data_IF_304608398329
#
_entry.id   IF_304608398329
#
_cell.length_a   1.000
_cell.length_b   1.000
_cell.length_c   1.000
_cell.angle_alpha   90.00
_cell.angle_beta   90.00
_cell.angle_gamma   90.00
#
_symmetry.space_group_name_H-M   'P 1'
#
loop_
_entity.id
_entity.type
_entity.pdbx_description
1 polymer ?
#
# COMPACT_ATOMS: atom_id res chain seq x y z
N UNK A 1 -10.46 -0.87 18.83
CA UNK A 1 -9.49 -0.83 18.99
C UNK A 1 -8.63 -2.53 18.13
N UNK A 2 -7.92 -2.46 17.37
CA UNK A 2 -8.25 -3.96 16.30
C UNK A 2 -6.90 -4.72 17.28
N UNK A 3 -8.38 -6.14 17.87
CA UNK A 3 -7.50 -7.06 18.82
C UNK A 3 -6.33 -7.56 17.46
N UNK A 4 -4.89 -7.42 18.57
CA UNK A 4 -3.98 -7.76 16.80
C UNK A 4 -3.58 -9.31 17.68
N UNK A 5 -4.40 -10.39 16.80
CA UNK A 5 -4.45 -11.61 16.67
C UNK A 5 -2.72 -11.76 16.76
N UNK A 6 -2.05 -12.52 17.42
CA UNK A 6 -0.47 -12.90 16.92
C UNK A 6 -0.63 -14.47 16.11
N UNK A 7 0.31 -14.42 14.89
CA UNK A 7 0.41 -15.65 14.58
C UNK A 7 1.53 -15.89 14.34
N UNK A 8 2.51 -17.23 14.18
CA UNK A 8 3.29 -17.98 14.08
C UNK A 8 3.46 -17.85 12.67
N UNK A 9 4.21 -16.65 12.02
CA UNK A 9 4.19 -16.83 10.78
C UNK A 9 5.57 -17.54 9.93
N UNK A 10 4.59 -18.23 9.23
CA UNK A 10 5.62 -19.70 8.23
C UNK A 10 7.14 -18.79 8.08
N UNK A 11 6.66 -17.91 6.56
CA UNK A 11 7.44 -17.08 6.31
C UNK A 11 8.56 -16.27 7.27
N UNK A 12 8.16 -16.05 8.31
CA UNK A 12 9.20 -15.07 8.75
C UNK A 12 9.71 -16.08 10.27
N UNK A 13 9.34 -16.74 9.97
CA UNK A 13 9.48 -17.64 11.76
C UNK A 13 9.22 -17.00 13.19
N UNK A 14 8.83 -16.03 13.10
CA UNK A 14 8.75 -15.15 14.69
C UNK A 14 6.99 -15.26 14.47
N UNK A 15 6.64 -15.26 15.61
CA UNK A 15 5.21 -14.19 16.75
C UNK A 15 5.19 -12.70 15.94
N UNK A 16 3.97 -12.96 15.18
CA UNK A 16 3.88 -11.61 14.48
C UNK A 16 2.07 -10.96 14.47
N UNK A 17 1.89 -9.78 14.39
CA UNK A 17 0.57 -9.30 14.08
C UNK A 17 -0.06 -10.54 12.81
N UNK A 18 -1.11 -10.93 12.86
CA UNK A 18 -1.63 -11.94 12.07
C UNK A 18 -2.83 -10.86 11.13
N UNK A 19 -3.29 -10.90 10.46
CA UNK A 19 -4.05 -10.43 8.78
C UNK A 19 -5.60 -10.06 10.35
N UNK A 20 -6.53 -9.29 10.08
CA UNK A 20 -7.89 -8.82 10.81
C UNK A 20 -9.01 -9.65 9.74
N UNK A 21 -8.28 -9.61 8.85
CA UNK A 21 -9.93 -10.65 7.95
C UNK A 21 -8.84 -11.79 6.81
N UNK A 22 -9.44 -12.82 6.12
CA UNK A 22 -8.86 -13.39 5.86
C UNK A 22 -9.14 -13.19 4.25
N UNK A 23 -8.24 -13.03 3.59
CA UNK A 23 -8.16 -11.88 2.04
C UNK A 23 -8.66 -13.18 0.74
N UNK A 24 -9.23 -14.34 1.16
CA UNK A 24 -9.75 -14.93 0.61
C UNK A 24 -11.00 -16.09 0.97
N UNK A 25 -11.77 -16.21 1.02
CA UNK A 25 -13.43 -16.80 1.50
C UNK A 25 -12.90 -18.51 1.22
N UNK A 26 -11.84 -18.75 0.50
CA UNK A 26 -11.24 -20.19 0.32
C UNK A 26 -10.84 -20.95 1.60
N UNK A 27 -10.25 -22.33 1.71
CA UNK A 27 -9.47 -22.72 2.29
C UNK A 27 -8.26 -22.64 2.81
N UNK A 28 -7.17 -21.86 1.84
CA UNK A 28 -6.31 -21.34 1.11
C UNK A 28 -6.35 -19.97 2.01
N UNK A 29 -7.50 -19.41 2.18
CA UNK A 29 -7.10 -18.05 2.59
C UNK A 29 -7.50 -18.38 4.45
N UNK A 30 -8.39 -19.09 4.68
CA UNK A 30 -8.00 -19.55 5.74
C UNK A 30 -7.03 -19.90 6.44
N UNK A 31 -5.67 -20.80 5.66
CA UNK A 31 -4.56 -21.23 5.96
C UNK A 31 -4.04 -19.65 5.70
N UNK A 32 -3.51 -19.24 5.42
CA UNK A 32 -3.12 -17.54 5.04
C UNK A 32 -3.52 -16.76 6.60
N UNK A 33 -4.60 -16.58 6.91
CA UNK A 33 -5.39 -16.00 7.76
C UNK A 33 -4.97 -16.76 9.24
N UNK A 34 -4.74 -18.12 9.53
CA UNK A 34 -3.84 -18.73 10.65
C UNK A 34 -2.32 -18.58 10.47
N UNK A 35 -2.06 -18.64 9.39
CA UNK A 35 -0.13 -19.04 9.17
C UNK A 35 0.82 -17.55 8.97
N UNK A 36 0.36 -16.98 8.43
CA UNK A 36 0.53 -15.77 7.90
C UNK A 36 0.54 -14.34 8.72
N UNK A 37 1.64 -13.61 8.97
CA UNK A 37 1.53 -12.56 9.50
C UNK A 37 1.18 -11.29 9.03
N UNK A 38 0.45 -10.52 8.89
CA UNK A 38 0.55 -9.06 8.45
C UNK A 38 1.41 -8.67 7.28
N UNK A 39 2.72 -8.99 8.29
CA UNK A 39 3.84 -8.23 7.31
C UNK A 39 3.65 -9.00 6.35
N UNK A 40 3.89 -10.21 6.54
CA UNK A 40 4.53 -11.61 5.51
C UNK A 40 3.30 -11.40 4.21
N UNK A 41 2.01 -10.57 4.46
CA UNK A 41 1.48 -10.38 3.62
C UNK A 41 1.14 -9.32 2.53
N UNK A 42 2.19 -7.84 3.23
CA UNK A 42 2.25 -7.07 2.57
C UNK A 42 3.62 -7.54 1.67
N UNK A 43 4.64 -7.94 1.63
CA UNK A 43 5.48 -8.81 0.98
C UNK A 43 5.18 -9.59 -0.47
N UNK A 44 3.74 -10.51 -0.14
CA UNK A 44 3.44 -10.89 -1.10
C UNK A 44 2.38 -9.54 -2.02
N UNK A 45 1.84 -8.69 -1.62
CA UNK A 45 1.80 -7.72 -2.13
C UNK A 45 2.10 -6.83 -3.49
N UNK A 46 3.86 -6.70 -2.70
CA UNK A 46 4.75 -6.21 -3.45
C UNK A 46 5.35 -7.05 -4.58
N UNK A 47 5.05 -8.38 -3.79
CA UNK A 47 5.63 -9.32 -5.15
C UNK A 47 4.98 -9.73 -6.32
N UNK A 48 3.31 -9.66 -6.47
CA UNK A 48 2.14 -9.65 -6.53
C UNK A 48 2.36 -8.49 -8.00
N UNK A 49 2.55 -7.67 -7.30
CA UNK A 49 2.66 -6.51 -8.40
C UNK A 49 3.85 -6.38 -9.67
N UNK A 50 5.12 -6.82 -8.93
CA UNK A 50 6.17 -7.26 -9.56
C UNK A 50 5.83 -8.36 -10.77
N UNK A 51 5.44 -9.71 -10.15
CA UNK A 51 4.64 -10.76 -11.02
C UNK A 51 3.84 -10.17 -11.80
N UNK A 52 2.87 -9.44 -11.95
CA UNK A 52 1.67 -8.72 -12.80
C UNK A 52 2.54 -8.09 -13.75
N UNK A 53 3.66 -6.92 -13.61
CA UNK A 53 4.17 -6.46 -14.69
C UNK A 53 4.91 -7.04 -15.03
N UNK A 54 5.81 -8.20 -14.79
CA UNK A 54 6.96 -8.76 -15.11
C UNK A 54 6.13 -9.88 -16.26
N UNK A 55 5.17 -10.50 -15.92
CA UNK A 55 4.71 -11.61 -16.75
C UNK A 55 3.40 -10.80 -17.47
N UNK A 56 2.71 -9.77 -18.06
CA UNK A 56 2.23 -8.91 -18.12
C UNK A 56 1.05 -9.21 -17.92
N UNK A 57 0.21 -9.94 -16.88
CA UNK A 57 -1.05 -10.86 -16.02
C UNK A 57 -2.12 -9.42 -16.16
N UNK A 58 -3.29 -10.37 -17.10
CA UNK A 58 -4.52 -9.66 -16.76
C UNK A 58 -5.17 -10.29 -15.71
N UNK A 59 -5.81 -9.11 -14.80
CA UNK A 59 -6.63 -9.75 -13.43
C UNK A 59 -8.36 -9.93 -14.26
N UNK A 60 -8.62 -9.92 -15.35
CA UNK A 60 -9.36 -10.30 -15.62
C UNK A 60 -9.78 -12.01 -16.41
N UNK A 61 -8.44 -12.06 -16.47
CA UNK A 61 -8.22 -13.93 -16.91
C UNK A 61 -7.87 -14.59 -15.85
N UNK A 62 -8.78 -15.69 -15.86
CA UNK A 62 -8.45 -16.98 -14.54
C UNK A 62 -7.39 -17.53 -14.65
N UNK A 63 -6.57 -17.73 -16.00
CA UNK A 63 -5.41 -18.49 -15.70
C UNK A 63 -4.41 -17.64 -15.42
N UNK A 64 -4.50 -15.96 -14.94
CA UNK A 64 -3.55 -15.13 -14.59
C UNK A 64 -3.93 -15.58 -12.71
N UNK A 65 -5.38 -15.82 -12.66
CA UNK A 65 -5.57 -15.89 -11.31
C UNK A 65 -5.03 -17.04 -10.97
N UNK A 66 -4.97 -18.36 -11.49
CA UNK A 66 -4.41 -19.52 -10.84
C UNK A 66 -2.36 -19.39 -11.42
N UNK A 67 -2.20 -18.39 -12.01
CA UNK A 67 -1.04 -18.51 -12.18
C UNK A 67 -0.45 -17.75 -10.45
N UNK A 68 -0.66 -16.36 -10.39
CA UNK A 68 -0.88 -15.75 -9.01
C UNK A 68 -1.10 -16.60 -8.03
N UNK A 69 -2.18 -17.04 -7.65
CA UNK A 69 -2.46 -18.16 -7.04
C UNK A 69 -1.07 -19.08 -6.46
N UNK A 70 -0.63 -20.12 -7.18
CA UNK A 70 0.21 -20.88 -7.17
C UNK A 70 1.70 -20.15 -6.58
N UNK A 71 1.95 -18.77 -7.19
CA UNK A 71 3.16 -18.24 -7.07
C UNK A 71 2.86 -17.72 -5.59
N UNK A 72 1.66 -17.11 -5.06
CA UNK A 72 1.27 -17.15 -4.01
C UNK A 72 1.68 -18.02 -2.77
N UNK A 73 1.33 -19.43 -3.12
CA UNK A 73 1.53 -20.57 -2.37
C UNK A 73 3.34 -20.97 -2.14
N UNK A 74 3.67 -21.10 -3.11
CA UNK A 74 5.32 -20.94 -3.36
C UNK A 74 5.98 -19.94 -3.09
N UNK A 75 5.38 -18.58 -2.56
CA UNK A 75 6.07 -17.51 -2.08
C UNK A 75 5.97 -17.51 -0.57
N UNK A 76 4.83 -17.82 0.55
CA UNK A 76 4.50 -18.04 1.26
C UNK A 76 4.61 -19.35 2.09
N UNK A 77 4.39 -20.65 1.08
CA UNK A 77 4.73 -22.02 1.98
C UNK A 77 6.26 -22.72 1.36
N UNK A 78 6.61 -22.31 0.57
CA UNK A 78 7.51 -22.95 -0.44
C UNK A 78 9.03 -22.97 0.29
N UNK A 79 10.08 -23.72 -0.20
CA UNK A 79 11.53 -23.46 0.35
C UNK A 79 12.21 -22.66 0.85
N UNK A 80 11.86 -21.83 -0.30
CA UNK A 80 11.96 -20.25 0.04
C UNK A 80 11.79 -18.92 1.13
N UNK A 81 11.13 -19.43 1.92
CA UNK A 81 10.28 -18.79 3.25
C UNK A 81 11.25 -18.19 4.35
N UNK A 82 12.65 -17.83 3.78
CA UNK A 82 13.29 -17.01 4.71
C UNK A 82 13.27 -15.67 3.68
N UNK A 83 13.13 -14.88 4.67
CA UNK A 83 13.12 -13.21 4.09
C UNK A 83 14.67 -12.82 4.27
N UNK A 84 15.67 -12.17 3.33
CA UNK A 84 16.93 -11.71 3.46
C UNK A 84 16.76 -10.82 4.68
N UNK A 85 18.02 -10.31 5.87
CA UNK A 85 17.48 -10.05 6.77
C UNK A 85 17.40 -7.80 6.58
N UNK A 86 17.52 -7.67 5.47
CA UNK A 86 17.46 -6.52 4.73
C UNK A 86 16.61 -5.95 4.06
N UNK A 87 14.98 -6.44 3.98
CA UNK A 87 14.42 -6.31 3.32
C UNK A 87 13.81 -5.23 3.59
N UNK A 88 13.49 -4.16 3.19
CA UNK A 88 12.59 -2.42 3.33
C UNK A 88 11.47 -2.56 2.69
N UNK A 89 10.00 -2.88 2.99
CA UNK A 89 9.30 -2.83 1.81
C UNK A 89 8.95 -0.83 1.07
N UNK A 90 8.91 -0.90 0.32
CA UNK A 90 9.13 0.47 -0.17
C UNK A 90 7.34 1.18 -0.01
N UNK A 91 6.58 0.00 0.08
CA UNK A 91 5.36 1.24 1.15
C UNK A 91 5.35 1.94 2.25
N UNK A 92 6.34 1.95 3.07
CA UNK A 92 6.76 2.89 4.19
C UNK A 92 7.51 3.91 3.48
N UNK A 93 7.53 4.32 2.29
CA UNK A 93 7.76 5.92 1.38
C UNK A 93 6.52 6.17 1.11
N UNK A 94 5.50 6.59 1.29
CA UNK A 94 4.45 6.69 1.34
C UNK A 94 2.97 6.35 0.41
N UNK A 95 2.36 5.40 1.32
CA UNK A 95 0.99 5.40 1.75
C UNK A 95 0.36 6.87 1.99
N UNK A 96 0.07 8.03 0.79
CA UNK A 96 -1.14 8.42 0.68
C UNK A 96 -2.00 8.18 0.47
N UNK A 97 -3.19 7.73 0.91
CA UNK A 97 -4.27 7.44 0.65
C UNK A 97 -4.93 8.87 -0.67
N UNK A 98 -5.44 7.82 -2.00
CA UNK A 98 -6.19 8.50 -3.28
C UNK A 98 -7.21 9.08 -3.09
N UNK A 99 -7.84 9.97 -3.53
CA UNK A 99 -8.90 10.63 -3.29
C UNK A 99 -9.56 11.09 -4.72
N UNK A 100 -10.81 9.52 -4.94
CA UNK A 100 -11.49 8.95 -5.58
C UNK A 100 -12.99 9.18 -4.79
N UNK A 101 -13.63 10.68 -4.43
CA UNK A 101 -14.71 10.14 -3.66
C UNK A 101 -15.56 11.80 -4.21
N UNK A 102 -16.02 12.12 -5.29
CA UNK A 102 -17.25 12.81 -5.48
C UNK A 102 -17.89 13.57 -4.29
N UNK A 103 -17.59 14.90 -4.88
CA UNK A 103 -18.60 15.99 -4.24
C UNK A 103 -18.34 17.70 -4.68
N UNK A 104 -18.79 18.22 -5.73
CA UNK A 104 -18.88 19.08 -5.89
C UNK A 104 -19.98 19.80 -5.62
N UNK A 105 -19.73 21.13 -4.56
CA UNK A 105 -20.00 22.42 -5.12
C UNK A 105 -18.61 23.56 -4.84
N UNK A 106 -18.79 24.24 -5.53
CA UNK A 106 -18.53 26.15 -5.02
C UNK A 106 -19.47 26.46 -5.16
N UNK A 107 -19.73 28.04 -5.14
CA UNK A 107 -18.88 28.76 -4.48
C UNK A 107 -19.26 29.85 -2.61
N UNK A 108 -18.25 30.45 -2.85
CA UNK A 108 -18.65 32.05 -1.73
C UNK A 108 -18.58 31.87 -0.27
N UNK A 109 -17.80 32.68 0.23
CA UNK A 109 -17.86 34.10 1.14
C UNK A 109 -16.91 34.11 2.40
N UNK A 110 -16.17 34.85 1.92
CA UNK A 110 -15.77 35.58 3.05
C UNK A 110 -15.18 37.05 3.06
N UNK A 111 -15.79 38.07 2.94
CA UNK A 111 -15.26 39.54 3.21
C UNK A 111 -14.41 39.58 4.07
N UNK A 112 -13.79 40.69 4.26
CA UNK A 112 -12.99 41.77 5.00
C UNK A 112 -12.23 41.34 5.83
N UNK A 113 -10.75 42.30 5.68
CA UNK A 113 -10.63 43.30 5.82
C UNK A 113 -9.58 44.09 6.86
N UNK A 114 -8.75 45.57 5.96
CA UNK A 114 -7.65 46.45 6.77
C UNK A 114 -6.55 46.02 7.32
N UNK A 115 -5.63 46.28 7.01
CA UNK A 115 -5.31 47.39 6.41
C UNK A 115 -3.56 48.19 7.01
N UNK A 116 -3.07 49.19 6.41
CA UNK A 116 -2.00 49.63 6.98
C UNK A 116 -0.30 49.25 6.87
N UNK A 117 0.34 49.84 6.17
CA UNK A 117 1.02 51.26 5.61
C UNK A 117 2.22 51.29 5.68
N UNK A 118 3.11 51.71 4.28
CA UNK A 118 4.11 52.36 4.39
C UNK A 118 5.62 52.25 4.62
N UNK A 119 6.18 52.10 3.27
CA UNK A 119 6.32 52.98 2.63
C UNK A 119 7.73 53.44 2.21
N UNK A 120 8.59 53.52 0.65
CA UNK A 120 9.52 54.50 0.10
C UNK A 120 10.95 54.19 -0.12
N UNK A 121 11.75 53.55 -0.83
CA UNK A 121 11.75 54.23 -2.22
C UNK A 121 12.49 53.17 -2.78
N UNK A 122 13.03 53.44 -4.30
CA UNK A 122 13.00 54.66 -5.00
C UNK A 122 13.09 53.98 -6.76
N UNK A 123 12.24 55.25 -7.18
CA UNK A 123 12.35 54.32 -9.21
C UNK A 123 14.16 54.84 -9.95
N UNK A 124 13.68 53.62 -11.09
CA UNK A 124 14.84 54.04 -12.42
C UNK A 124 14.40 53.10 -13.43
N UNK A 125 13.80 53.32 -14.78
CA UNK A 125 14.13 52.79 -15.38
C UNK A 125 14.42 53.11 -16.83
N UNK A 126 14.24 51.77 -17.67
CA UNK A 126 14.33 51.55 -18.94
C UNK A 126 16.10 51.92 -20.21
N UNK A 127 16.53 50.70 -20.57
CA UNK A 127 16.51 50.50 -21.73
C UNK A 127 17.68 51.25 -22.86
N UNK A 128 18.51 50.74 -23.04
CA UNK A 128 18.88 50.29 -24.58
C UNK A 128 19.47 48.69 -24.44
#
# INVERSE_FOLDING_TARGET
MAEQRMVQCVKIGKELPGLNRPPRNDELGKRIYETVSAQAWQLWLDQQTIAINHYGLNMADPEAHNFLTQQMEEFLFGEGAQLPDDWIPEDQRGSAPGPDGKGAPAPSDKGGGGGSGGGKGAPAPASK
#
